data_IF_142395115830
#
_entry.id   IF_142395115830
#
_cell.length_a   1.000
_cell.length_b   1.000
_cell.length_c   1.000
_cell.angle_alpha   90.00
_cell.angle_beta   90.00
_cell.angle_gamma   90.00
#
_symmetry.space_group_name_H-M   'P 1'
#
loop_
_entity.id
_entity.type
_entity.pdbx_description
1 polymer ?
#
# COMPACT_ATOMS: atom_id res chain seq x y z
N UNK A 1 6.70 0.73 -42.93
CA UNK A 1 6.33 2.05 -42.41
C UNK A 1 4.92 2.43 -41.45
N UNK A 2 5.15 2.40 -40.21
CA UNK A 2 4.61 3.16 -39.62
C UNK A 2 3.08 4.19 -40.28
N UNK A 3 1.90 4.00 -40.43
CA UNK A 3 0.69 5.02 -41.22
C UNK A 3 0.60 5.88 -39.77
N UNK A 4 0.21 7.13 -39.76
CA UNK A 4 -0.08 8.18 -39.07
C UNK A 4 -1.57 7.64 -38.02
N UNK A 5 -2.27 6.56 -38.86
CA UNK A 5 -3.76 6.18 -37.70
C UNK A 5 -2.71 5.03 -36.88
N UNK A 6 -1.69 4.32 -37.17
CA UNK A 6 -1.59 3.35 -36.57
C UNK A 6 -0.43 3.41 -34.91
N UNK A 7 0.13 4.92 -35.79
CA UNK A 7 0.74 5.78 -33.93
C UNK A 7 -0.33 6.43 -33.46
N UNK A 8 -1.17 6.83 -34.29
CA UNK A 8 -2.33 7.57 -33.44
C UNK A 8 -3.35 6.78 -31.91
N UNK A 9 -3.47 5.61 -32.43
CA UNK A 9 -3.84 4.35 -32.15
C UNK A 9 -2.96 4.03 -30.59
N UNK A 10 -2.00 3.89 -31.18
CA UNK A 10 -0.95 3.36 -30.22
C UNK A 10 -0.54 4.79 -28.87
N UNK A 11 -0.59 6.02 -29.69
CA UNK A 11 -0.77 6.84 -28.27
C UNK A 11 -1.95 6.79 -27.33
N UNK A 12 -3.06 6.37 -27.87
CA UNK A 12 -4.30 6.31 -26.97
C UNK A 12 -4.33 5.04 -26.34
N UNK A 13 -3.68 3.92 -26.56
CA UNK A 13 -3.45 2.92 -26.06
C UNK A 13 -2.44 3.22 -24.79
N UNK A 14 -1.86 3.58 -25.34
CA UNK A 14 -0.64 4.05 -24.12
C UNK A 14 -0.97 4.57 -23.24
N UNK A 15 -1.92 5.78 -23.51
CA UNK A 15 -2.66 7.52 -22.78
C UNK A 15 -3.74 5.92 -21.42
N UNK A 16 -4.19 5.17 -22.14
CA UNK A 16 -5.77 4.38 -21.27
C UNK A 16 -4.40 3.64 -20.58
N UNK A 17 -3.22 2.63 -20.67
CA UNK A 17 -2.19 2.15 -19.99
C UNK A 17 -1.64 2.75 -18.83
N UNK A 18 -0.98 4.04 -19.04
CA UNK A 18 -0.91 5.29 -18.39
C UNK A 18 -1.90 5.81 -17.08
N UNK A 19 -3.22 5.56 -17.78
CA UNK A 19 -4.09 5.70 -16.58
C UNK A 19 -4.50 4.41 -15.69
N UNK A 20 -4.64 3.69 -16.19
CA UNK A 20 -4.73 2.66 -15.09
C UNK A 20 -3.32 2.04 -14.28
N UNK A 21 -2.40 2.37 -14.65
CA UNK A 21 -1.25 2.02 -14.14
C UNK A 21 -1.04 3.19 -12.95
N UNK A 22 -1.73 4.13 -13.17
CA UNK A 22 -1.26 5.50 -11.98
C UNK A 22 -2.79 5.15 -10.95
N UNK A 23 -3.41 4.49 -11.36
CA UNK A 23 -3.94 4.43 -10.46
C UNK A 23 -3.93 3.21 -9.50
N UNK A 24 -3.59 2.08 -10.33
CA UNK A 24 -2.94 1.14 -9.88
C UNK A 24 -2.31 1.20 -8.74
N UNK A 25 -0.88 2.19 -8.72
CA UNK A 25 0.30 2.69 -7.92
C UNK A 25 -0.63 3.62 -6.95
N UNK A 26 -1.95 3.92 -6.80
CA UNK A 26 -2.43 4.81 -6.06
C UNK A 26 -3.45 4.00 -5.02
N UNK A 27 -3.98 2.28 -5.39
CA UNK A 27 -4.49 1.98 -4.57
C UNK A 27 -3.23 1.01 -4.13
N UNK A 28 -2.37 0.50 -4.65
CA UNK A 28 -1.18 -0.25 -3.64
C UNK A 28 -0.53 0.49 -2.70
N UNK A 29 -0.19 2.31 -3.07
CA UNK A 29 0.17 2.90 -1.85
C UNK A 29 -1.00 2.88 -0.63
N UNK A 30 -2.53 3.24 -0.98
CA UNK A 30 -3.45 3.16 0.25
C UNK A 30 -3.62 2.07 0.96
N UNK A 31 -3.14 0.66 0.53
CA UNK A 31 -3.36 -0.62 0.84
C UNK A 31 -2.04 -0.97 1.60
N UNK A 32 -0.87 0.09 1.23
CA UNK A 32 0.13 -0.40 2.35
C UNK A 32 0.59 0.67 3.10
N UNK A 33 0.15 1.63 3.39
CA UNK A 33 -0.30 2.64 4.01
C UNK A 33 -1.12 2.45 5.21
N UNK A 34 -2.53 1.33 4.66
CA UNK A 34 -3.32 0.99 5.89
C UNK A 34 -3.04 -0.65 6.46
N UNK A 35 -2.01 -1.22 6.04
CA UNK A 35 -1.27 -1.72 6.42
C UNK A 35 -0.42 -1.63 7.29
N UNK A 36 0.36 -0.79 7.03
CA UNK A 36 1.66 -0.17 8.19
C UNK A 36 0.83 0.06 9.38
N UNK A 37 -0.30 1.06 9.21
CA UNK A 37 -0.90 1.53 10.45
C UNK A 37 -1.38 0.15 11.37
N UNK A 38 -2.07 -0.15 10.54
CA UNK A 38 -2.96 -1.90 11.52
C UNK A 38 -1.80 -2.63 12.12
N UNK A 39 -0.40 -2.77 11.93
CA UNK A 39 0.63 -3.08 12.06
C UNK A 39 1.21 -2.21 13.64
N UNK A 40 1.23 -1.17 13.55
CA UNK A 40 1.69 -0.06 14.31
C UNK A 40 1.13 -0.18 15.57
N UNK A 41 -0.38 -0.06 15.24
CA UNK A 41 -1.79 -0.55 15.99
C UNK A 41 -0.99 -1.67 16.94
N UNK A 42 -0.73 -2.82 15.96
CA UNK A 42 -0.67 -4.59 16.76
C UNK A 42 0.42 -4.22 17.19
N UNK A 43 1.34 -3.65 17.01
CA UNK A 43 2.80 -3.84 18.19
C UNK A 43 2.61 -2.35 19.06
N UNK A 44 1.66 -1.38 19.34
CA UNK A 44 1.50 -1.13 19.97
C UNK A 44 0.98 -1.38 21.21
N UNK A 45 -0.45 -2.38 21.05
CA UNK A 45 -0.88 -3.27 21.89
C UNK A 45 -0.51 -4.72 22.50
N UNK A 46 0.84 -5.55 21.93
CA UNK A 46 1.51 -6.53 22.16
C UNK A 46 2.66 -5.49 22.96
N UNK A 47 3.09 -4.10 22.93
CA UNK A 47 3.82 -3.90 24.17
C UNK A 47 3.60 -3.69 24.99
N UNK A 48 2.36 -3.15 25.27
CA UNK A 48 1.03 -2.99 26.40
C UNK A 48 1.18 -4.12 27.30
N UNK A 49 0.39 -5.15 26.14
CA UNK A 49 0.24 -6.38 27.07
C UNK A 49 1.81 -6.75 27.61
N UNK A 50 2.97 -6.86 26.53
CA UNK A 50 3.99 -7.20 27.47
C UNK A 50 4.58 -6.38 29.02
N UNK A 51 4.17 -4.97 28.79
CA UNK A 51 4.88 -4.34 29.71
C UNK A 51 3.91 -5.07 31.27
N UNK A 52 2.81 -4.93 30.89
CA UNK A 52 1.46 -5.64 31.80
C UNK A 52 2.05 -7.08 32.74
N UNK A 53 2.06 -7.79 31.81
CA UNK A 53 2.91 -9.22 31.64
C UNK A 53 3.95 -9.27 32.56
N UNK A 54 5.61 -8.24 32.75
CA UNK A 54 6.15 -8.06 32.88
C UNK A 54 6.22 -7.63 34.19
N UNK A 55 5.11 -6.20 34.53
CA UNK A 55 4.53 -6.04 35.63
C UNK A 55 3.85 -6.51 36.79
N UNK A 56 3.63 -8.05 36.48
CA UNK A 56 2.90 -9.12 37.06
C UNK A 56 3.43 -9.90 37.37
N UNK A 57 4.95 -10.02 36.99
CA UNK A 57 6.00 -11.13 37.22
C UNK A 57 6.43 -10.23 38.31
N UNK A 58 7.29 -9.22 38.15
CA UNK A 58 7.92 -8.15 39.23
C UNK A 58 7.16 -8.13 40.32
N UNK A 59 5.51 -8.22 40.86
CA UNK A 59 5.00 -8.41 42.14
C UNK A 59 4.97 -9.60 42.50
N UNK A 60 5.19 -11.04 42.32
CA UNK A 60 4.97 -12.29 42.18
C UNK A 60 6.73 -12.80 43.06
#
# INVERSE_FOLDING_TARGET
>A
MLTLTEIREKIEDLEDEKAQLLEEVKTLRKEAEGKAISLECEVAVLREEAESLKKMLDTL
#
